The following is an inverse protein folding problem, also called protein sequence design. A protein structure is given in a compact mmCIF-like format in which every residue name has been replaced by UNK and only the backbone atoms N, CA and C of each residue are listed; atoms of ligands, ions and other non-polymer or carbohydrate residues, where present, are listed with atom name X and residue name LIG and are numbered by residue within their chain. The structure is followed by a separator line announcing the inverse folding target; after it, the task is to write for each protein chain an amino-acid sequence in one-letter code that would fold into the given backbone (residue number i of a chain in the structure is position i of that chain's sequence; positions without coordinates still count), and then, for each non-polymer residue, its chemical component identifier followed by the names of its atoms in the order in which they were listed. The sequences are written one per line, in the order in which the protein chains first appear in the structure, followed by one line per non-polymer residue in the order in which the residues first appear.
data_IF_760447140258
#
_entry.id   IF_760447140258
#
_cell.length_a   1.000
_cell.length_b   1.000
_cell.length_c   1.000
_cell.angle_alpha   90.00
_cell.angle_beta   90.00
_cell.angle_gamma   90.00
#
_symmetry.space_group_name_H-M   'P 1'
#
loop_
_entity.id
_entity.type
_entity.pdbx_description
1 polymer ?
#
# COMPACT_ATOMS: atom_id res chain seq x y z
N UNK A 1 -15.66 -10.65 8.31
CA UNK A 1 -14.92 -9.66 7.81
C UNK A 1 -15.34 -9.24 6.11
N UNK A 2 -15.03 -7.98 6.46
CA UNK A 2 -15.24 -7.28 5.37
C UNK A 2 -14.27 -6.38 4.44
N UNK A 3 -14.32 -6.00 3.28
CA UNK A 3 -12.95 -5.47 2.81
C UNK A 3 -13.42 -4.39 2.03
N UNK A 4 -12.73 -3.75 1.94
CA UNK A 4 -13.01 -2.23 1.28
C UNK A 4 -11.92 -1.50 0.89
N UNK A 5 -11.69 -0.49 0.30
CA UNK A 5 -10.57 0.05 -0.95
C UNK A 5 -11.22 1.27 -1.53
N UNK A 6 -10.52 2.55 -0.89
CA UNK A 6 -10.72 3.80 -1.87
C UNK A 6 -9.38 4.12 -2.13
N UNK A 7 -9.62 4.93 -3.36
CA UNK A 7 -7.93 5.54 -4.02
C UNK A 7 -8.54 6.49 -4.87
N UNK A 8 -7.72 7.78 -4.37
CA UNK A 8 -8.20 9.12 -4.63
C UNK A 8 -6.67 9.91 -5.61
N UNK A 9 -6.69 10.63 -6.78
CA UNK A 9 -5.35 11.15 -6.46
C UNK A 9 -5.23 12.03 -5.99
N UNK A 10 -4.08 12.94 -6.29
CA UNK A 10 -3.48 14.14 -6.19
C UNK A 10 -4.35 14.93 -6.59
N UNK A 11 -4.18 16.15 -6.17
CA UNK A 11 -5.49 17.09 -6.96
C UNK A 11 -4.86 17.72 -8.50
N UNK A 12 -5.41 17.58 -8.88
CA UNK A 12 -5.29 17.86 -10.69
C UNK A 12 -4.65 16.89 -11.40
N UNK A 13 -4.65 15.80 -11.13
CA UNK A 13 -4.75 14.40 -11.92
C UNK A 13 -5.59 13.43 -11.89
N UNK A 14 -5.81 12.89 -13.15
CA UNK A 14 -6.83 11.87 -12.88
C UNK A 14 -6.94 10.84 -12.06
N UNK A 15 -8.00 9.84 -12.50
CA UNK A 15 -7.73 8.57 -11.76
C UNK A 15 -5.99 6.86 -11.97
N UNK A 16 -5.90 7.82 -13.34
CA UNK A 16 -4.96 6.77 -14.50
C UNK A 16 -3.96 7.57 -13.72
N UNK A 17 -3.37 8.82 -13.51
CA UNK A 17 -2.20 9.52 -13.04
C UNK A 17 -2.09 8.99 -11.33
N UNK A 18 -2.45 8.44 -10.76
CA UNK A 18 -2.42 7.76 -9.51
C UNK A 18 -1.33 7.16 -9.47
N UNK A 19 -0.04 7.37 -8.48
CA UNK A 19 1.23 6.62 -8.88
C UNK A 19 0.97 5.18 -7.03
N UNK A 20 -0.22 5.59 -6.45
CA UNK A 20 -0.54 4.51 -5.71
C UNK A 20 -1.35 3.08 -6.31
N UNK A 21 -1.36 2.15 -5.11
CA UNK A 21 -1.92 0.94 -5.38
C UNK A 21 -2.66 0.29 -3.94
N UNK A 22 -3.65 -0.53 -4.50
CA UNK A 22 -3.96 -1.44 -3.59
C UNK A 22 -4.29 -3.13 -4.26
N UNK A 23 -4.30 -3.87 -3.50
CA UNK A 23 -4.77 -4.99 -4.52
C UNK A 23 -5.15 -5.71 -2.51
N UNK A 24 -6.37 -6.36 -3.05
CA UNK A 24 -6.89 -7.29 -1.84
C UNK A 24 -8.14 -8.55 -2.54
N UNK A 25 -7.81 -9.84 -1.65
CA UNK A 25 -7.71 -10.88 -2.28
C UNK A 25 -8.53 -11.39 -0.83
N UNK A 26 -9.52 -12.14 -1.52
CA UNK A 26 -10.21 -13.26 -0.22
C UNK A 26 -9.73 -14.58 -1.34
N UNK A 27 -9.47 -15.44 0.10
CA UNK A 27 -8.84 -16.74 -0.03
C UNK A 27 -9.96 -17.45 0.17
N UNK A 28 -10.48 -18.98 -0.45
CA UNK A 28 -11.52 -19.74 -0.32
C UNK A 28 -11.45 -20.85 0.99
N UNK A 29 -10.50 -20.44 1.61
CA UNK A 29 -10.14 -20.89 3.53
C UNK A 29 -10.34 -19.44 4.18
N UNK A 30 -11.17 -18.60 3.59
CA UNK A 30 -11.47 -17.73 4.81
C UNK A 30 -10.50 -16.16 4.60
N UNK A 31 -9.29 -16.59 4.43
CA UNK A 31 -8.31 -15.78 4.79
C UNK A 31 -8.54 -14.56 3.89
N UNK A 32 -7.92 -13.29 4.11
CA UNK A 32 -7.80 -12.03 3.18
C UNK A 32 -6.58 -11.76 3.23
N UNK A 33 -6.02 -11.37 2.35
CA UNK A 33 -4.73 -10.61 1.43
C UNK A 33 -4.83 -9.69 1.05
N UNK A 34 -3.99 -8.43 1.83
CA UNK A 34 -4.14 -7.03 1.28
C UNK A 34 -2.59 -6.28 1.34
N UNK A 35 -2.71 -5.78 0.63
CA UNK A 35 -1.60 -5.25 0.11
C UNK A 35 -1.81 -3.47 -0.83
N UNK A 36 -0.52 -2.39 -0.26
CA UNK A 36 -0.80 -0.92 -0.85
C UNK A 36 0.74 -0.74 -1.06
N UNK A 37 0.80 0.43 -2.42
CA UNK A 37 1.68 0.46 -2.35
C UNK A 37 1.84 1.95 -2.93
N UNK A 38 2.74 3.18 -2.72
CA UNK A 38 3.00 4.19 -3.27
C UNK A 38 4.23 4.51 -4.01
N UNK A 39 3.76 4.81 -5.29
CA UNK A 39 4.97 5.14 -6.38
C UNK A 39 5.57 6.27 -6.05
N UNK A 40 6.90 6.19 -6.27
CA UNK A 40 7.51 7.46 -5.60
C UNK A 40 7.61 8.52 -7.42
N UNK A 41 6.99 9.78 -7.13
CA UNK A 41 6.42 10.63 -8.10
C UNK A 41 7.67 11.41 -9.47
N UNK A 42 8.69 10.91 -9.00
CA UNK A 42 9.74 11.01 -9.81
C UNK A 42 10.37 10.12 -10.84
N UNK A 43 10.06 9.05 -10.80
CA UNK A 43 9.31 8.11 -11.50
C UNK A 43 8.73 7.50 -12.65
N UNK A 44 9.12 7.78 -13.51
CA UNK A 44 8.22 6.50 -14.98
C UNK A 44 7.70 6.08 -14.24
N UNK A 45 6.66 5.38 -14.77
CA UNK A 45 5.73 4.54 -14.35
C UNK A 45 5.64 3.85 -13.37
N UNK A 46 5.26 4.68 -12.12
CA UNK A 46 5.30 4.33 -10.69
C UNK A 46 3.90 4.01 -10.11
N UNK A 47 2.90 4.11 -11.05
CA UNK A 47 1.58 3.19 -10.28
C UNK A 47 1.51 2.26 -11.01
N UNK A 48 1.98 2.09 -12.20
CA UNK A 48 2.31 1.03 -12.75
C UNK A 48 2.75 -0.38 -11.83
N UNK A 49 4.24 0.00 -11.45
CA UNK A 49 5.14 -0.58 -11.00
C UNK A 49 4.80 -1.07 -9.61
N UNK A 50 3.87 0.02 -8.78
CA UNK A 50 3.16 -0.46 -6.79
C UNK A 50 1.80 -0.77 -7.59
N UNK A 51 1.35 -1.10 -8.73
CA UNK A 51 0.09 -2.17 -8.91
C UNK A 51 0.80 -3.48 -9.09
N UNK A 52 1.72 -3.91 -9.98
CA UNK A 52 2.58 -4.80 -9.82
C UNK A 52 3.30 -5.49 -8.88
N UNK A 53 3.43 -4.88 -7.79
CA UNK A 53 3.81 -4.98 -6.43
C UNK A 53 3.47 -5.49 -5.58
N UNK A 54 2.19 -5.04 -5.66
CA UNK A 54 0.82 -5.22 -4.42
C UNK A 54 0.30 -6.54 -5.09
N UNK A 55 0.07 -6.63 -6.72
CA UNK A 55 -0.01 -8.21 -6.72
C UNK A 55 1.00 -8.99 -6.38
N UNK A 56 1.68 -9.11 -6.71
CA UNK A 56 3.03 -9.97 -6.71
C UNK A 56 2.98 -10.53 -5.37
N UNK A 57 3.30 -9.72 -4.61
CA UNK A 57 3.31 -9.72 -3.20
C UNK A 57 2.46 -11.11 -2.33
N UNK A 58 1.06 -9.84 -2.42
CA UNK A 58 -0.34 -10.84 -2.46
C UNK A 58 -0.19 -12.08 -2.95
N UNK A 59 0.13 -12.62 -4.35
CA UNK A 59 0.45 -13.96 -4.73
C UNK A 59 1.28 -14.81 -3.62
N UNK A 60 2.23 -14.04 -3.56
CA UNK A 60 3.70 -14.58 -3.02
C UNK A 60 3.36 -15.02 -1.88
N UNK A 61 2.27 -13.74 -0.40
CA UNK A 61 2.31 -14.86 0.67
C UNK A 61 0.67 -15.28 0.36
N UNK A 62 -0.32 -15.55 -0.41
CA UNK A 62 -1.08 -16.85 -0.84
C UNK A 62 -0.37 -17.92 -0.86
N UNK A 63 0.46 -18.43 -1.71
CA UNK A 63 1.45 -19.50 -1.72
C UNK A 63 2.40 -19.92 -0.96
N UNK A 64 3.05 -19.20 0.26
CA UNK A 64 3.75 -19.02 0.95
C UNK A 64 3.64 -18.51 2.56
N UNK A 65 2.70 -19.28 3.18
CA UNK A 65 2.37 -18.59 4.60
C UNK A 65 3.54 -18.02 5.51
N UNK A 66 5.24 -17.83 4.94
CA UNK A 66 5.96 -17.26 5.90
C UNK A 66 6.49 -15.99 5.57
N UNK A 67 6.02 -15.50 3.98
CA UNK A 67 6.13 -14.56 3.42
C UNK A 67 6.20 -13.69 4.23
N UNK A 68 5.23 -12.89 5.20
CA UNK A 68 5.15 -11.95 5.98
C UNK A 68 5.39 -11.81 7.17
N UNK A 69 6.26 -12.95 7.78
CA UNK A 69 6.71 -13.04 8.54
C UNK A 69 8.40 -12.85 8.69
N UNK A 70 8.63 -13.37 7.72
CA UNK A 70 10.32 -13.17 6.99
C UNK A 70 10.49 -12.68 6.17
N UNK A 71 11.81 -11.67 6.55
CA UNK A 71 12.49 -10.37 5.60
C UNK A 71 12.97 -11.18 4.30
N UNK A 72 13.73 -12.49 4.49
CA UNK A 72 14.42 -12.67 3.02
C UNK A 72 13.11 -12.95 2.45
N UNK A 73 11.97 -14.05 2.71
CA UNK A 73 11.01 -14.27 2.18
C UNK A 73 10.03 -13.18 1.21
N UNK A 74 10.30 -12.00 2.04
CA UNK A 74 9.66 -10.93 1.45
C UNK A 74 10.68 -9.86 0.58
N UNK A 75 11.78 -10.08 0.74
CA UNK A 75 12.52 -9.38 -0.25
C UNK A 75 12.70 -10.16 -1.09
N UNK A 76 12.75 -11.80 -1.67
CA UNK A 76 12.32 -12.26 -2.41
C UNK A 76 11.38 -12.00 -3.42
N UNK A 77 9.84 -12.14 -2.83
CA UNK A 77 9.16 -11.60 -3.52
C UNK A 77 8.94 -10.25 -4.17
N UNK A 78 9.85 -9.01 -3.72
CA UNK A 78 10.13 -8.13 -4.49
C UNK A 78 11.30 -8.14 -5.64
N UNK A 79 11.87 -9.33 -5.56
CA UNK A 79 12.77 -9.62 -6.55
C UNK A 79 12.36 -9.83 -7.69
N UNK A 80 10.67 -11.21 -7.24
CA UNK A 80 10.56 -11.76 -8.21
C UNK A 80 9.11 -10.62 -8.69
N UNK A 81 8.97 -9.56 -8.52
CA UNK A 81 8.08 -8.40 -9.02
C UNK A 81 8.97 -7.73 -9.66
N UNK A 82 10.56 -7.46 -9.44
CA UNK A 82 11.48 -6.83 -10.64
C UNK A 82 11.26 -7.35 -11.88
N UNK A 83 11.79 -8.82 -11.81
CA UNK A 83 11.65 -9.89 -12.72
C UNK A 83 10.40 -9.71 -13.42
N UNK A 84 9.67 -9.97 -12.96
CA UNK A 84 8.15 -9.84 -13.78
C UNK A 84 7.94 -8.35 -14.78
N UNK A 85 8.64 -7.34 -13.83
CA UNK A 85 8.72 -5.49 -14.29
C UNK A 85 9.16 -5.82 -15.57
N UNK A 86 10.49 -6.49 -15.66
CA UNK A 86 11.22 -6.63 -17.11
C UNK A 86 10.10 -7.28 -18.86
N UNK A 87 9.81 -8.09 -17.91
CA UNK A 87 8.59 -8.51 -19.04
C UNK A 87 7.74 -7.41 -19.31
N UNK A 88 6.61 -6.90 -18.22
CA UNK A 88 6.09 -6.01 -18.59
C UNK A 88 6.24 -4.42 -18.99
N UNK A 89 7.89 -3.96 -18.87
CA UNK A 89 8.13 -3.04 -19.62
C UNK A 89 8.77 -3.16 -20.91
N UNK A 90 8.99 -4.09 -21.33
CA UNK A 90 9.29 -5.04 -22.87
C UNK A 90 7.60 -4.60 -23.69
N UNK A 91 6.55 -5.56 -23.11
CA UNK A 91 5.44 -5.42 -23.57
C UNK A 91 4.80 -3.57 -23.67
N UNK A 92 4.86 -3.31 -22.82
CA UNK A 92 4.60 -1.82 -22.62
C UNK A 92 5.30 -1.19 -23.81
N UNK A 93 7.02 -0.81 -24.12
CA UNK A 93 7.20 -1.00 -24.94
C UNK A 93 6.61 -0.71 -26.15
N UNK A 94 6.54 -2.18 -26.34
CA UNK A 94 6.12 -2.88 -28.28
C UNK A 94 5.56 -2.31 -28.20
N UNK A 95 3.61 -2.31 -27.74
CA UNK A 95 2.69 -1.26 -27.80
C UNK A 95 2.71 -0.40 -27.81
N UNK A 96 3.47 0.41 -27.36
CA UNK A 96 3.67 1.81 -26.99
C UNK A 96 4.19 2.01 -29.23
N UNK A 97 5.16 1.21 -29.46
CA UNK A 97 6.17 1.04 -31.25
C UNK A 97 4.65 1.00 -32.14
N UNK A 98 3.71 -0.22 -31.64
CA UNK A 98 2.65 -0.71 -32.54
C UNK A 98 1.47 0.16 -32.36
N UNK A 99 1.40 1.27 -31.51
CA UNK A 99 -0.07 2.61 -31.90
C UNK A 99 0.94 3.18 -32.26
N UNK A 100 1.87 3.74 -33.21
CA UNK A 100 3.08 5.22 -33.29
C UNK A 100 3.31 5.91 -32.01
N UNK A 101 3.16 5.43 -31.04
CA UNK A 101 3.78 6.12 -30.00
C UNK A 101 4.99 5.84 -29.14
N UNK A 102 6.28 5.82 -29.97
CA UNK A 102 7.31 5.49 -29.72
C UNK A 102 8.04 5.91 -28.23
N UNK A 103 8.78 5.29 -27.57
CA UNK A 103 9.08 5.79 -26.27
C UNK A 103 9.91 7.01 -26.51
N UNK A 104 9.87 8.23 -25.92
CA UNK A 104 10.75 9.81 -26.33
C UNK A 104 11.54 9.28 -25.75
N UNK A 105 12.95 10.46 -26.77
CA UNK A 105 14.28 10.63 -25.84
C UNK A 105 14.20 11.23 -24.65
N UNK A 106 13.67 11.61 -24.08
CA UNK A 106 13.43 12.01 -22.78
C UNK A 106 12.79 11.56 -21.74
N UNK A 107 11.97 10.38 -22.18
CA UNK A 107 11.08 9.04 -21.30
C UNK A 107 12.43 7.98 -20.82
N UNK A 108 13.61 7.83 -21.72
CA UNK A 108 13.95 6.84 -22.33
C UNK A 108 15.01 6.97 -20.64
N UNK A 109 15.92 8.07 -20.21
CA UNK A 109 16.61 8.55 -19.00
C UNK A 109 15.62 7.88 -17.64
N UNK A 110 14.30 8.35 -17.56
CA UNK A 110 13.36 7.69 -16.48
C UNK A 110 13.12 6.50 -16.81
N UNK A 111 13.07 5.88 -17.97
CA UNK A 111 12.59 4.19 -17.92
C UNK A 111 13.99 3.60 -17.75
N UNK A 112 15.21 3.75 -17.82
CA UNK A 112 16.20 3.15 -17.86
C UNK A 112 16.71 2.80 -15.94
N UNK A 113 16.83 4.02 -15.78
CA UNK A 113 16.75 4.30 -14.11
C UNK A 113 15.30 3.36 -13.14
N UNK A 114 14.30 3.28 -13.79
CA UNK A 114 13.06 1.84 -13.45
C UNK A 114 12.27 2.67 -12.35
N UNK A 115 10.83 2.75 -11.69
CA UNK A 115 9.89 3.15 -11.24
C UNK A 115 10.53 2.77 -9.74
N UNK A 116 10.48 3.29 -8.90
CA UNK A 116 10.41 3.14 -6.74
C UNK A 116 9.11 3.06 -6.70
N UNK A 117 8.64 2.05 -5.18
CA UNK A 117 7.86 2.27 -4.75
C UNK A 117 7.88 1.97 -3.17
N UNK A 118 7.42 1.98 -2.49
CA UNK A 118 6.69 1.45 -1.51
C UNK A 118 5.66 0.03 -1.44
N UNK A 119 5.77 -0.64 -0.05
CA UNK A 119 5.19 -1.57 -0.42
C UNK A 119 4.99 -2.14 1.10
N UNK A 120 3.61 -2.67 1.23
CA UNK A 120 3.23 -3.06 3.01
C UNK A 120 2.05 -3.96 2.20
N UNK A 121 1.99 -5.16 3.13
CA UNK A 121 1.16 -6.64 2.76
C UNK A 121 0.43 -7.00 3.77
N UNK A 122 -0.64 -7.34 4.56
CA UNK A 122 -1.08 -7.86 5.03
C UNK A 122 -2.00 -9.03 5.14
N UNK A 123 -1.78 -10.09 5.63
CA UNK A 123 -2.68 -11.42 5.82
C UNK A 123 -3.37 -11.70 7.19
N UNK A 124 -4.66 -11.89 7.00
CA UNK A 124 -5.60 -12.04 8.05
C UNK A 124 -6.43 -13.58 7.82
N UNK A 125 -6.12 -14.02 8.89
CA UNK A 125 -6.37 -15.62 9.03
C UNK A 125 -7.60 -15.84 10.20
N UNK A 126 -8.58 -16.01 9.78
CA UNK A 126 -9.73 -15.89 10.66
C UNK A 126 -9.93 -17.66 11.37
N UNK A 127 -9.90 -18.14 12.40
CA UNK A 127 -9.81 -19.19 13.04
C UNK A 127 -11.67 -19.63 12.94
N UNK A 128 -11.95 -20.96 13.21
CA UNK A 128 -13.29 -21.10 13.44
C UNK A 128 -13.42 -20.63 15.35
N UNK A 129 -12.73 -19.98 16.13
CA UNK A 129 -12.89 -19.66 17.62
C UNK A 129 -13.33 -18.14 17.66
N UNK A 130 -13.39 -17.36 16.13
CA UNK A 130 -13.36 -16.15 15.84
C UNK A 130 -12.08 -15.38 16.53
N UNK A 131 -11.24 -15.99 16.59
CA UNK A 131 -9.77 -15.44 16.92
C UNK A 131 -9.26 -15.08 15.20
N UNK A 132 -9.20 -13.81 14.73
CA UNK A 132 -8.19 -13.33 13.93
C UNK A 132 -6.53 -13.53 14.14
N UNK A 133 -5.67 -13.97 13.39
CA UNK A 133 -4.33 -13.87 13.30
C UNK A 133 -4.18 -13.08 12.24
N UNK A 134 -3.06 -12.02 12.03
CA UNK A 134 -2.75 -11.41 11.25
C UNK A 134 -1.47 -10.98 11.16
N UNK A 135 -0.79 -11.00 9.71
CA UNK A 135 0.86 -10.71 9.95
C UNK A 135 0.89 -9.48 8.69
N UNK A 136 1.83 -8.87 8.52
CA UNK A 136 2.05 -7.79 8.33
C UNK A 136 3.44 -7.61 7.84
N UNK A 137 4.00 -7.34 6.73
CA UNK A 137 5.57 -7.00 6.08
C UNK A 137 5.24 -5.96 5.08
N UNK A 138 6.23 -4.90 5.46
CA UNK A 138 6.70 -3.80 4.62
C UNK A 138 7.95 -3.14 4.51
N UNK A 139 8.36 -2.25 3.23
CA UNK A 139 9.35 -1.80 3.10
C UNK A 139 8.66 -0.29 2.60
N UNK A 140 9.36 0.50 3.01
CA UNK A 140 9.32 2.13 2.89
C UNK A 140 8.21 2.12 3.95
N UNK A 141 7.06 3.48 4.33
CA UNK A 141 6.33 4.15 4.83
C UNK A 141 4.84 3.90 4.86
N UNK A 142 4.25 3.61 3.52
CA UNK A 142 3.06 2.89 3.51
C UNK A 142 2.72 2.21 5.23
N UNK A 143 1.81 2.32 5.88
CA UNK A 143 1.40 2.48 7.13
C UNK A 143 0.29 1.03 6.92
N UNK A 144 -0.02 0.12 8.35
CA UNK A 144 -1.16 -0.30 8.67
C UNK A 144 -1.23 0.06 10.39
N UNK A 145 -2.67 0.35 10.44
CA UNK A 145 -3.15 0.83 11.85
C UNK A 145 -4.24 -0.44 12.47
N UNK A 146 -4.47 -0.90 13.23
CA UNK A 146 -4.97 -1.67 14.16
C UNK A 146 -5.45 -0.97 15.15
N UNK A 147 -7.26 -0.79 15.19
CA UNK A 147 -8.17 -0.75 16.07
C UNK A 147 -8.91 -1.37 16.81
N UNK A 148 -9.60 -0.83 17.92
CA UNK A 148 -10.34 -1.82 18.78
C UNK A 148 -10.70 -0.57 19.79
N UNK A 149 -12.33 -1.10 19.89
CA UNK A 149 -13.04 -0.04 20.94
C UNK A 149 -12.77 1.33 20.89
N UNK A 150 -12.40 2.02 19.97
CA UNK A 150 -11.98 3.51 20.20
C UNK A 150 -10.48 3.87 20.11
N UNK A 151 -9.90 3.15 20.39
CA UNK A 151 -8.46 3.18 20.79
C UNK A 151 -7.64 2.24 19.18
N UNK A 152 -6.33 3.02 18.94
CA UNK A 152 -5.37 2.73 18.18
C UNK A 152 -4.49 1.71 18.80
N UNK A 153 -4.95 0.41 18.80
CA UNK A 153 -3.79 -0.52 19.35
C UNK A 153 -2.36 -0.80 18.80
N UNK A 154 -1.94 -0.89 17.75
CA UNK A 154 -1.43 -0.60 16.48
C UNK A 154 -1.28 0.05 15.66
N UNK A 155 0.09 0.64 15.60
CA UNK A 155 0.84 1.45 13.99
C UNK A 155 2.05 0.97 13.21
N UNK A 156 2.38 0.47 12.50
CA UNK A 156 3.39 -0.20 11.80
C UNK A 156 3.19 0.60 10.04
N UNK A 157 5.23 0.47 9.63
CA UNK A 157 6.17 0.76 10.53
C UNK A 157 6.24 1.84 11.51
N UNK A 158 5.70 2.83 10.88
CA UNK A 158 5.76 4.43 11.34
C UNK A 158 4.69 4.17 12.58
N UNK A 159 4.90 4.87 13.34
CA UNK A 159 4.15 4.51 14.76
C UNK A 159 4.15 6.72 15.31
N UNK A 160 4.61 7.40 14.67
CA UNK A 160 4.59 9.02 14.71
C UNK A 160 4.26 9.54 13.57
N UNK A 161 3.49 10.79 13.35
CA UNK A 161 3.66 11.36 12.19
C UNK A 161 4.61 12.30 12.11
N UNK A 162 5.66 12.56 12.86
CA UNK A 162 7.05 13.31 12.71
C UNK A 162 8.14 12.20 12.38
N UNK A 163 7.78 10.96 12.10
CA UNK A 163 8.62 10.10 11.52
C UNK A 163 8.66 10.27 9.55
N UNK A 164 7.64 10.59 9.40
CA UNK A 164 7.58 10.95 8.02
C UNK A 164 8.71 11.61 7.48
N UNK A 165 9.07 11.23 6.74
CA UNK A 165 10.32 12.69 5.60
C UNK A 165 10.21 12.06 4.16
N UNK A 166 10.91 12.66 3.66
CA UNK A 166 11.01 12.65 1.87
C UNK A 166 11.70 12.06 1.71
N UNK A 167 12.43 10.39 2.56
CA UNK A 167 13.65 9.68 1.54
C UNK A 167 13.13 8.52 2.17
N UNK A 168 12.05 7.71 2.27
CA UNK A 168 11.30 6.55 2.54
C UNK A 168 12.69 5.43 1.69
N UNK A 169 12.12 4.00 2.55
CA UNK A 169 13.38 3.09 1.77
C UNK A 169 12.36 2.97 0.52
N UNK A 170 12.45 2.90 -0.39
CA UNK A 170 11.96 1.89 -1.87
C UNK A 170 12.48 1.16 -2.20
N UNK A 171 11.58 0.72 -2.95
CA UNK A 171 11.98 -0.88 -4.03
C UNK A 171 11.84 -0.47 -5.12
N UNK A 172 13.10 -0.37 -5.99
CA UNK A 172 13.59 -0.21 -7.25
C UNK A 172 13.04 -1.36 -8.14
N UNK A 173 12.45 -1.33 -9.30
CA UNK A 173 12.04 -2.47 -9.92
C UNK A 173 13.44 -2.88 -10.69
N UNK A 174 14.22 -2.94 -10.74
CA UNK A 174 15.18 -3.31 -10.90
C UNK A 174 16.44 -3.81 -10.01
N UNK A 175 16.45 -3.50 -8.75
CA UNK A 175 17.06 -3.66 -7.74
C UNK A 175 16.96 -5.44 -7.52
N UNK A 176 17.88 -6.40 -7.74
CA UNK A 176 18.46 -7.47 -7.90
C UNK A 176 18.49 -7.91 -6.13
N UNK A 177 19.69 -7.40 -5.27
CA UNK A 177 19.74 -7.15 -3.93
C UNK A 177 19.03 -7.53 -2.76
N UNK A 178 19.15 -9.13 -2.52
CA UNK A 178 17.66 -9.11 -1.71
C UNK A 178 18.29 -9.30 -0.30
N UNK A 179 19.19 -9.37 -0.27
CA UNK A 179 19.95 -9.18 1.13
C UNK A 179 20.09 -7.86 1.37
N UNK A 180 20.31 -6.59 0.56
CA UNK A 180 19.84 -5.40 0.76
C UNK A 180 18.45 -5.53 0.94
N UNK A 181 17.77 -5.51 0.59
CA UNK A 181 16.03 -5.64 0.87
C UNK A 181 15.58 -6.20 2.12
N UNK A 182 16.15 -7.34 2.30
CA UNK A 182 15.53 -7.78 3.60
C UNK A 182 16.01 -7.10 4.37
N UNK A 183 17.28 -6.46 4.81
CA UNK A 183 17.65 -5.51 5.84
C UNK A 183 16.47 -4.07 5.84
N UNK A 184 16.05 -3.77 5.18
CA UNK A 184 15.11 -2.91 4.76
C UNK A 184 13.63 -3.47 5.43
N UNK A 185 12.99 -4.65 4.80
CA UNK A 185 11.88 -5.25 5.57
C UNK A 185 11.86 -5.35 7.15
N UNK A 186 10.45 -4.46 7.14
CA UNK A 186 10.09 -5.01 8.54
C UNK A 186 8.84 -5.48 8.50
N UNK A 187 8.37 -6.90 9.67
CA UNK A 187 7.31 -7.84 9.96
C UNK A 187 6.95 -7.38 11.15
N UNK A 188 5.75 -7.89 11.83
CA UNK A 188 4.57 -7.79 12.59
C UNK A 188 3.85 -8.53 12.44
N UNK A 189 3.30 -9.92 13.62
CA UNK A 189 2.13 -10.45 13.47
C UNK A 189 1.49 -10.08 15.13
N UNK A 190 0.17 -10.51 14.54
CA UNK A 190 -0.53 -10.57 16.29
C UNK A 190 -2.05 -11.34 15.99
N UNK A 191 -2.77 -10.85 17.17
CA UNK A 191 -4.08 -11.58 17.10
C UNK A 191 -4.95 -10.36 17.15
N UNK A 192 -6.35 -10.58 16.73
CA UNK A 192 -7.19 -10.17 16.37
C UNK A 192 -8.84 -10.05 16.86
N UNK A 193 -9.99 -9.71 17.43
CA UNK A 193 -10.75 -10.24 17.89
C UNK A 193 -11.98 -9.56 16.66
N UNK A 194 -13.24 -9.99 16.90
CA UNK A 194 -14.85 -9.54 15.91
C UNK A 194 -14.81 -8.35 16.55
N UNK A 195 -14.69 -7.33 15.89
CA UNK A 195 -15.10 -5.48 16.06
C UNK A 195 -13.43 -5.24 15.64
N UNK A 196 -12.86 -5.68 15.60
CA UNK A 196 -11.69 -4.73 14.94
C UNK A 196 -11.42 -4.11 13.98
N UNK A 197 -10.98 -3.38 13.65
CA UNK A 197 -10.21 -2.63 12.08
C UNK A 197 -9.08 -2.62 11.85
N UNK A 198 -9.25 -2.94 10.62
CA UNK A 198 -7.72 -2.16 10.13
C UNK A 198 -7.33 -1.72 8.71
N UNK A 199 -6.13 -0.53 9.20
CA UNK A 199 -6.63 0.20 7.59
C UNK A 199 -5.24 0.21 7.24
N UNK A 200 -4.64 0.01 6.06
CA UNK A 200 -3.73 0.28 5.24
C UNK A 200 -4.16 1.03 4.41
N UNK A 201 -3.04 2.39 4.56
CA UNK A 201 -2.81 3.64 4.11
C UNK A 201 -1.57 3.76 3.17
N UNK A 202 -1.28 4.56 2.68
CA UNK A 202 -0.38 5.44 2.09
C UNK A 202 0.40 6.25 2.28
N UNK A 203 1.49 6.67 2.17
CA UNK A 203 2.24 7.65 3.34
C UNK A 203 1.35 8.93 3.83
N UNK A 204 0.99 9.30 2.95
CA UNK A 204 -0.15 10.86 3.47
C UNK A 204 -1.18 11.32 3.99
N UNK A 205 -2.04 9.39 3.82
CA UNK A 205 -3.13 9.46 4.81
C UNK A 205 -3.00 8.47 6.05
N UNK A 206 -1.44 8.15 6.01
CA UNK A 206 -0.98 7.67 6.84
C UNK A 206 -0.08 8.83 7.84
N UNK A 207 0.26 9.70 7.73
CA UNK A 207 0.67 11.09 8.07
C UNK A 207 0.09 12.05 8.86
N UNK A 208 -1.56 12.02 8.26
CA UNK A 208 -2.69 12.46 8.61
C UNK A 208 -3.23 11.51 9.84
N UNK A 209 -3.50 10.25 9.49
CA UNK A 209 -4.09 9.24 10.44
C UNK A 209 -3.53 9.49 11.82
N UNK A 210 -1.89 9.35 11.89
CA UNK A 210 -1.02 9.66 12.95
C UNK A 210 -1.08 10.66 13.34
N UNK A 211 -1.07 11.87 12.95
CA UNK A 211 -1.11 13.18 13.64
C UNK A 211 -3.00 13.37 14.08
N UNK A 212 -3.65 13.15 13.55
CA UNK A 212 -5.20 13.24 14.04
C UNK A 212 -5.47 12.25 15.50
N UNK A 213 -4.62 10.80 15.43
CA UNK A 213 -4.68 9.96 16.54
C UNK A 213 -4.03 10.51 17.88
N UNK A 214 -3.21 11.33 17.65
CA UNK A 214 -1.70 12.16 18.19
C UNK A 214 -2.27 13.52 19.02
N UNK A 215 -3.57 13.84 18.56
CA UNK A 215 -4.00 14.98 18.81
C UNK A 215 -5.30 14.73 19.92
N UNK A 216 -5.99 12.92 19.81
CA UNK A 216 -6.69 12.38 20.83
C UNK A 216 -8.14 12.65 19.77
N UNK A 217 -7.86 12.54 18.34
CA UNK A 217 -8.65 12.32 17.52
C UNK A 217 -8.76 11.06 17.26
N UNK A 218 -9.84 10.62 16.58
CA UNK A 218 -10.76 8.91 15.96
C UNK A 218 -10.84 9.04 14.38
N UNK A 219 -9.52 9.14 13.52
CA UNK A 219 -9.57 9.14 12.24
C UNK A 219 -10.18 7.98 11.58
N UNK A 220 -9.55 6.79 12.27
CA UNK A 220 -10.57 5.47 11.74
C UNK A 220 -11.79 5.50 11.46
N UNK A 221 -12.48 6.76 13.25
CA UNK A 221 -14.30 6.86 12.65
C UNK A 221 -14.31 7.55 11.74
N UNK A 222 -13.27 8.43 11.22
CA UNK A 222 -13.88 9.15 9.48
C UNK A 222 -13.53 8.17 9.10
N UNK A 223 -12.46 7.26 8.86
CA UNK A 223 -12.14 6.59 7.89
C UNK A 223 -13.61 5.74 7.25
N UNK A 224 -14.00 4.76 8.53
CA UNK A 224 -15.02 4.03 8.33
C UNK A 224 -16.18 4.43 7.87
N UNK A 225 -16.99 5.90 7.86
CA UNK A 225 -17.40 6.66 7.57
C UNK A 225 -17.67 6.17 6.02
N UNK A 226 -16.38 6.39 5.46
CA UNK A 226 -16.76 6.17 3.80
C UNK A 226 -16.17 4.87 3.49
N UNK A 227 -15.13 4.20 4.10
CA UNK A 227 -14.84 2.59 4.12
C UNK A 227 -15.72 1.44 3.99
N UNK A 228 -16.59 1.58 4.56
CA UNK A 228 -17.74 0.61 4.84
C UNK A 228 -18.68 0.38 4.12
N UNK A 229 -19.12 1.56 3.49
CA UNK A 229 -19.95 1.91 2.42
C UNK A 229 -19.03 1.90 0.94
N UNK A 230 -17.83 2.13 0.45
CA UNK A 230 -17.10 2.11 -0.89
C UNK A 230 -17.44 3.38 -1.05
N UNK A 231 -17.91 4.60 -0.38
CA UNK A 231 -18.55 5.98 -0.60
C UNK A 231 -17.18 6.84 -1.00
N UNK A 232 -16.66 6.48 -2.29
CA UNK A 232 -15.79 7.21 -2.90
C UNK A 232 -16.01 8.95 -3.53
N UNK A 233 -17.42 9.44 -3.39
CA UNK A 233 -17.27 10.62 -3.84
C UNK A 233 -17.12 11.03 -2.39
N UNK A 234 -17.82 11.06 -1.43
CA UNK A 234 -17.84 11.44 -0.14
C UNK A 234 -16.30 11.76 0.66
N UNK A 235 -15.71 10.41 0.55
CA UNK A 235 -13.80 10.31 0.65
C UNK A 235 -12.98 11.46 -0.54
N UNK A 236 -13.87 11.83 -1.79
CA UNK A 236 -12.85 12.74 -2.70
C UNK A 236 -13.38 13.97 -2.08
N UNK A 237 -14.39 14.71 -1.67
CA UNK A 237 -15.29 16.06 -0.89
C UNK A 237 -14.35 15.55 0.43
N UNK A 238 -14.41 14.67 1.07
CA UNK A 238 -13.80 15.09 2.66
C UNK A 238 -12.27 15.54 2.32
N UNK A 239 -10.93 14.51 1.65
CA UNK A 239 -9.99 14.30 1.35
C UNK A 239 -9.27 15.69 0.36
N UNK A 240 -10.23 16.90 -0.21
CA UNK A 240 -9.89 17.48 -0.86
C UNK A 240 -10.24 18.81 -0.16
N UNK A 241 -10.87 19.10 1.10
CA UNK A 241 -11.12 19.67 2.31
C UNK A 241 -10.09 19.59 3.18
N UNK A 242 -9.64 18.47 3.51
CA UNK A 242 -8.14 18.68 4.59
C UNK A 242 -6.44 18.97 3.67
N UNK A 243 -6.74 18.58 2.62
CA UNK A 243 -5.51 19.35 1.83
C UNK A 243 -5.86 20.73 1.87
N UNK A 244 -7.15 21.42 1.48
CA UNK A 244 -7.23 22.56 1.74
C UNK A 244 -6.95 23.51 3.16
N UNK A 245 -7.42 22.67 3.98
CA UNK A 245 -7.23 23.32 5.38
C UNK A 245 -5.97 23.18 5.80
N UNK A 246 -4.51 22.58 5.00
CA UNK A 246 -3.37 21.99 5.66
C UNK A 246 -3.32 20.79 6.50
N UNK A 247 -3.89 20.07 6.59
CA UNK A 247 -4.33 18.83 7.38
C UNK A 247 -3.78 17.69 6.62
N UNK A 248 -3.35 17.84 5.47
CA UNK A 248 -2.86 16.80 4.61
C UNK A 248 -2.43 17.04 3.41
N UNK A 249 -0.74 16.41 3.03
CA UNK A 249 -0.40 16.41 1.73
C UNK A 249 -0.99 16.40 0.16
N UNK A 250 -1.25 17.52 -0.50
CA UNK A 250 -2.01 17.14 -1.99
C UNK A 250 -0.78 15.99 -2.18
N UNK A 251 -1.21 14.77 -1.94
CA UNK A 251 -0.53 13.67 -2.74
C UNK A 251 -1.64 12.42 -2.98
N UNK A 252 -0.99 11.58 -3.89
CA UNK A 252 -2.22 10.55 -4.17
C UNK A 252 -2.36 9.36 -2.58
N UNK A 253 -3.64 9.58 -2.44
CA UNK A 253 -4.33 8.83 -1.46
C UNK A 253 -4.72 7.54 -1.09
N UNK A 254 -4.75 6.14 -0.93
CA UNK A 254 -5.31 5.15 -0.86
C UNK A 254 -4.80 4.57 0.32
N UNK A 255 -6.35 3.88 0.74
CA UNK A 255 -6.78 3.43 1.86
C UNK A 255 -7.42 1.95 1.45
N UNK A 256 -7.08 0.84 2.26
CA UNK A 256 -7.41 -0.59 2.01
C UNK A 256 -8.00 -1.09 3.75
N UNK A 257 -9.91 -1.34 4.08
CA UNK A 257 -10.33 -1.46 5.34
C UNK A 257 -10.51 -2.35 5.56
N UNK A 258 -10.28 -3.55 6.61
CA UNK A 258 -10.35 -4.60 6.63
C UNK A 258 -11.55 -4.56 8.20
N UNK A 259 -12.66 -4.86 8.13
CA UNK A 259 -13.00 -5.05 8.84
C UNK A 259 -13.60 -6.21 9.54
N UNK A 260 -13.08 -6.31 11.10
CA UNK A 260 -13.50 -8.39 11.62
C UNK A 260 -14.54 -8.16 12.50
N UNK A 261 -15.75 -7.64 11.60
CA UNK A 261 -17.40 -7.74 12.39
C UNK A 261 -18.25 -7.32 12.94
#
# INVERSE_FOLDING_TARGET
MVTSSLRVPKQGHTPRECEDAAHVVAVPDGSVLAAVADGASESLLAGEWADLLTRTVTDAARDDDRVLRDADRFAAALVRAGQAWGGWLAEYVAKREAEDRPIAWYEQPKLDRGPHATVLAARFDADPSGVTRWEVAALGDSCLFHTRDDELLRAFPIESAAAFDNTPGLVNAFNRDQELLARHVRAVSGTASGGDGFFLCTDALAAWFLGAAQRGERPWRALAEFTRTGDLDGFTVWLAHARAEGLMRNDDVTVVHVDLG
#
